data_IF_567910313874
#
_entry.id   IF_567910313874
#
_cell.length_a   1.000
_cell.length_b   1.000
_cell.length_c   1.000
_cell.angle_alpha   90.00
_cell.angle_beta   90.00
_cell.angle_gamma   90.00
#
_symmetry.space_group_name_H-M   'P 1'
#
loop_
_entity.id
_entity.type
_entity.pdbx_description
1 polymer ?
#
# COMPACT_ATOMS: atom_id res chain seq x y z
N UNK A 1 -0.09 2.23 -32.83
CA UNK A 1 -0.65 3.47 -32.06
C UNK A 1 0.40 3.27 -31.02
N UNK A 2 1.46 4.33 -31.04
CA UNK A 2 2.54 4.36 -29.76
C UNK A 2 1.80 4.80 -28.39
N UNK A 3 2.13 3.83 -27.31
CA UNK A 3 1.98 4.10 -26.31
C UNK A 3 2.23 5.33 -25.56
N UNK A 4 1.64 6.40 -25.52
CA UNK A 4 1.75 8.06 -24.83
C UNK A 4 1.99 7.56 -23.43
N UNK A 5 3.23 7.49 -22.83
CA UNK A 5 4.40 8.14 -22.00
C UNK A 5 4.68 9.09 -21.39
N UNK A 6 5.08 9.39 -19.97
CA UNK A 6 5.52 10.50 -19.40
C UNK A 6 6.75 10.48 -19.98
N UNK A 7 7.32 12.30 -20.37
CA UNK A 7 8.60 12.53 -21.06
C UNK A 7 8.70 12.50 -22.70
N UNK A 8 7.45 11.93 -23.41
CA UNK A 8 7.14 11.84 -24.35
C UNK A 8 6.73 13.76 -24.98
N UNK A 9 7.34 13.87 -26.34
CA UNK A 9 6.95 15.63 -26.63
C UNK A 9 5.62 14.90 -27.97
N UNK A 10 4.93 16.18 -26.83
CA UNK A 10 3.29 16.08 -27.47
C UNK A 10 2.94 17.42 -28.20
N UNK A 11 2.85 17.75 -29.92
CA UNK A 11 2.35 18.89 -30.42
C UNK A 11 1.13 18.75 -30.29
N UNK A 12 -0.17 19.45 -29.59
CA UNK A 12 -1.30 19.74 -30.09
C UNK A 12 -1.79 20.65 -31.30
N UNK A 13 -1.86 20.87 -32.19
CA UNK A 13 -2.28 22.29 -32.85
C UNK A 13 -0.63 22.86 -33.25
N UNK A 14 -0.83 23.52 -33.99
CA UNK A 14 0.62 25.10 -33.50
C UNK A 14 1.02 25.16 -32.53
N UNK A 15 0.12 25.23 -31.32
CA UNK A 15 -0.01 26.33 -30.51
C UNK A 15 0.60 25.44 -29.24
N UNK A 16 0.18 24.23 -28.64
CA UNK A 16 0.72 23.97 -27.66
C UNK A 16 1.71 22.29 -27.88
N UNK A 17 3.11 22.89 -27.99
CA UNK A 17 4.01 21.93 -27.86
C UNK A 17 4.79 21.84 -26.41
N UNK A 18 5.19 20.60 -26.51
CA UNK A 18 5.46 20.53 -25.11
C UNK A 18 5.69 18.95 -24.24
N UNK A 19 6.31 18.63 -23.09
CA UNK A 19 6.52 17.42 -22.54
C UNK A 19 5.43 16.95 -21.94
N UNK A 20 5.22 15.79 -21.98
CA UNK A 20 4.42 14.63 -20.60
C UNK A 20 4.96 14.96 -19.50
N UNK A 21 4.06 15.71 -18.45
CA UNK A 21 4.81 15.20 -17.11
C UNK A 21 3.82 14.61 -15.91
N UNK A 22 2.65 14.33 -16.79
CA UNK A 22 1.51 13.48 -15.93
C UNK A 22 0.41 12.55 -16.51
N UNK A 23 0.29 11.56 -15.91
CA UNK A 23 -1.26 10.81 -16.83
C UNK A 23 -1.71 10.33 -15.76
N UNK A 24 -3.13 10.69 -15.74
CA UNK A 24 -3.61 10.03 -14.34
C UNK A 24 -5.22 11.40 -14.02
N UNK A 25 -5.61 10.57 -13.24
CA UNK A 25 -7.14 11.06 -12.66
C UNK A 25 -6.84 12.59 -11.86
N UNK A 26 -7.51 13.55 -11.58
CA UNK A 26 -7.59 14.86 -11.12
C UNK A 26 -8.28 14.87 -10.04
N UNK A 27 -8.26 15.30 -8.97
CA UNK A 27 -9.08 15.05 -7.70
C UNK A 27 -10.82 16.05 -7.87
N UNK A 28 -10.63 17.14 -8.95
CA UNK A 28 -11.99 17.72 -9.27
C UNK A 28 -12.24 17.46 -10.46
N UNK A 29 -11.93 16.61 -11.42
CA UNK A 29 -12.35 16.65 -12.53
C UNK A 29 -12.71 14.92 -12.95
N UNK A 30 -13.66 14.86 -13.61
CA UNK A 30 -13.77 13.26 -14.27
C UNK A 30 -13.14 12.73 -15.18
N UNK A 31 -12.41 11.67 -15.56
CA UNK A 31 -11.57 11.05 -16.52
C UNK A 31 -10.25 11.06 -16.42
N UNK A 32 -9.40 10.90 -17.75
CA UNK A 32 -7.90 10.72 -17.26
C UNK A 32 -7.61 12.05 -17.99
N UNK A 33 -6.85 12.76 -17.66
CA UNK A 33 -6.12 14.05 -18.30
C UNK A 33 -4.29 13.51 -18.37
N UNK A 34 -3.53 14.56 -18.94
CA UNK A 34 -2.43 14.44 -19.71
C UNK A 34 -2.15 16.00 -19.07
N UNK A 35 -0.70 15.84 -18.19
CA UNK A 35 -0.32 17.04 -17.77
C UNK A 35 0.83 17.76 -18.85
N UNK A 36 0.92 18.54 -19.36
CA UNK A 36 1.99 18.89 -20.72
C UNK A 36 2.74 20.13 -19.91
N UNK A 37 3.94 20.20 -19.80
CA UNK A 37 4.55 21.07 -19.61
C UNK A 37 5.13 21.49 -21.07
N UNK A 38 4.60 23.07 -20.98
CA UNK A 38 4.31 24.03 -22.74
C UNK A 38 5.95 24.39 -22.80
N UNK A 39 6.31 24.72 -23.74
CA UNK A 39 7.94 25.17 -23.53
C UNK A 39 7.83 26.62 -23.84
N UNK A 40 6.65 26.87 -24.35
CA UNK A 40 6.43 28.72 -24.56
C UNK A 40 5.71 28.60 -23.54
N UNK A 41 4.90 29.95 -22.48
CA UNK A 41 4.52 30.45 -21.72
C UNK A 41 2.94 30.53 -21.96
N UNK A 42 2.02 29.54 -22.79
CA UNK A 42 0.72 29.50 -23.27
C UNK A 42 -0.20 29.00 -22.57
N UNK A 43 0.27 28.04 -21.13
CA UNK A 43 -0.55 26.90 -20.88
C UNK A 43 -1.62 28.30 -19.61
N UNK A 44 -2.06 27.31 -18.82
CA UNK A 44 -2.97 28.14 -17.77
C UNK A 44 -2.84 27.89 -16.43
N UNK A 45 -2.20 27.37 -16.17
CA UNK A 45 -1.33 26.56 -14.70
C UNK A 45 -0.12 26.54 -14.76
N UNK A 46 0.79 26.10 -13.72
CA UNK A 46 2.39 25.99 -13.09
C UNK A 46 1.90 24.25 -12.57
N UNK A 47 1.24 23.25 -13.20
CA UNK A 47 1.51 22.03 -12.69
C UNK A 47 1.12 21.57 -11.80
N UNK A 48 -0.22 22.49 -10.99
CA UNK A 48 -1.18 22.61 -10.32
C UNK A 48 -2.49 22.64 -10.43
N UNK A 49 -3.76 22.42 -9.79
CA UNK A 49 -4.91 22.33 -9.89
C UNK A 49 -5.83 22.60 -8.88
N UNK A 50 -6.24 23.61 -8.48
CA UNK A 50 -7.06 23.92 -6.85
C UNK A 50 -6.13 23.82 -6.26
N UNK A 51 -4.74 23.87 -5.73
CA UNK A 51 -4.15 23.82 -4.88
C UNK A 51 -3.48 22.60 -4.58
N UNK A 52 -3.91 21.60 -5.17
CA UNK A 52 -3.01 20.07 -5.80
C UNK A 52 -1.82 20.11 -7.07
N UNK A 53 -0.80 20.08 -6.74
CA UNK A 53 0.56 19.91 -7.38
C UNK A 53 0.54 18.08 -8.02
N UNK A 54 0.35 18.66 -8.94
CA UNK A 54 0.59 17.01 -10.16
C UNK A 54 1.81 17.07 -10.99
N UNK A 55 2.44 17.87 -11.16
CA UNK A 55 4.11 18.35 -12.09
C UNK A 55 4.19 19.80 -11.32
N UNK A 56 5.19 19.85 -11.66
CA UNK A 56 6.12 20.90 -11.49
C UNK A 56 6.81 21.47 -13.36
N UNK A 57 6.35 22.88 -13.36
CA UNK A 57 6.78 23.80 -14.30
C UNK A 57 6.77 24.87 -13.65
N UNK A 58 7.11 25.89 -14.73
CA UNK A 58 7.26 27.22 -14.54
C UNK A 58 5.38 28.47 -14.57
N UNK A 59 4.94 29.51 -14.24
CA UNK A 59 4.10 30.08 -14.35
C UNK A 59 3.71 29.87 -15.99
N UNK A 60 2.42 29.55 -16.19
CA UNK A 60 1.38 29.63 -17.37
C UNK A 60 2.39 28.15 -18.22
N UNK A 61 3.33 27.64 -17.60
CA UNK A 61 3.79 26.74 -18.44
C UNK A 61 3.25 24.94 -18.49
N UNK A 62 2.49 25.00 -17.57
CA UNK A 62 1.34 23.60 -17.46
C UNK A 62 0.26 24.00 -18.36
N UNK A 63 0.06 23.10 -18.58
CA UNK A 63 -2.01 22.55 -18.77
C UNK A 63 -1.84 21.45 -19.21
N UNK A 64 -3.90 21.17 -18.94
CA UNK A 64 -4.32 19.92 -18.68
C UNK A 64 -5.08 19.66 -19.88
N UNK A 65 -4.74 18.33 -20.14
CA UNK A 65 -5.98 17.67 -21.52
C UNK A 65 -6.24 17.02 -21.09
N UNK A 66 -7.71 16.39 -21.75
CA UNK A 66 -8.16 15.12 -21.66
C UNK A 66 -7.69 13.91 -22.54
N UNK A 67 -7.72 12.82 -21.85
CA UNK A 67 -6.96 11.98 -22.60
C UNK A 67 -7.27 11.37 -24.02
N UNK A 68 -8.77 11.73 -24.14
CA UNK A 68 -9.34 11.32 -25.23
C UNK A 68 -8.85 12.14 -26.51
N UNK A 69 -9.04 13.77 -25.78
CA UNK A 69 -8.88 14.80 -26.78
C UNK A 69 -7.86 14.37 -27.55
N UNK A 70 -6.84 13.78 -27.20
CA UNK A 70 -5.49 12.98 -28.05
C UNK A 70 -5.55 12.02 -28.60
N UNK A 71 -6.09 11.80 -29.11
CA UNK A 71 -6.65 10.50 -30.09
C UNK A 71 -7.11 10.62 -31.32
N UNK A 72 -7.61 12.91 -31.44
CA UNK A 72 -7.91 13.13 -32.72
C UNK A 72 -7.06 14.26 -33.39
N UNK A 73 -5.36 14.15 -32.82
CA UNK A 73 -5.03 15.72 -33.69
C UNK A 73 -3.30 15.33 -33.09
N UNK A 74 -3.57 14.06 -32.54
CA UNK A 74 -1.58 14.21 -32.22
C UNK A 74 -0.74 13.89 -33.08
N UNK A 75 0.60 14.69 -33.70
CA UNK A 75 1.75 14.59 -33.57
C UNK A 75 2.68 14.26 -32.91
N UNK A 76 2.73 12.83 -32.25
CA UNK A 76 4.31 12.82 -31.50
C UNK A 76 5.36 13.06 -32.28
N UNK A 77 5.96 13.86 -31.94
CA UNK A 77 7.30 14.16 -32.47
C UNK A 77 8.15 13.25 -31.79
N UNK A 78 8.39 12.18 -33.38
CA UNK A 78 9.51 11.22 -32.47
C UNK A 78 10.77 11.77 -32.73
N UNK A 79 11.19 11.42 -31.39
CA UNK A 79 12.85 11.71 -31.29
C UNK A 79 13.17 11.58 -32.33
N UNK A 80 14.25 12.80 -32.56
CA UNK A 80 15.22 12.76 -33.72
C UNK A 80 15.64 11.62 -33.80
N UNK A 81 15.04 10.87 -34.49
CA UNK A 81 15.59 9.26 -35.07
C UNK A 81 16.33 10.03 -37.26
N UNK A 82 16.74 9.72 -37.10
CA UNK A 82 17.51 10.45 -38.63
C UNK A 82 16.86 9.30 -39.26
N UNK A 83 16.74 9.19 -40.98
CA UNK A 83 15.74 8.16 -41.39
C UNK A 83 16.16 6.61 -41.58
N UNK A 84 17.34 6.60 -41.34
CA UNK A 84 18.20 5.51 -41.34
C UNK A 84 18.15 4.63 -39.71
N UNK A 85 17.33 5.02 -38.71
CA UNK A 85 17.24 4.45 -37.60
C UNK A 85 17.95 4.08 -36.42
N UNK A 86 19.39 5.66 -36.49
CA UNK A 86 20.46 5.38 -35.82
C UNK A 86 20.11 6.09 -34.88
N UNK A 87 20.42 5.80 -33.51
CA UNK A 87 20.42 6.33 -32.17
C UNK A 87 21.79 6.87 -32.56
N UNK A 88 22.33 8.03 -31.80
CA UNK A 88 23.15 8.88 -31.85
C UNK A 88 24.66 7.96 -30.86
N UNK A 89 25.95 7.79 -31.39
CA UNK A 89 27.06 7.05 -30.75
C UNK A 89 26.77 6.75 -29.16
N UNK A 90 26.97 8.53 -29.48
CA UNK A 90 26.82 9.04 -27.46
C UNK A 90 25.69 8.60 -26.75
N UNK A 91 24.05 8.05 -27.42
CA UNK A 91 23.14 8.11 -26.43
C UNK A 91 23.17 7.13 -26.46
N UNK A 92 23.71 6.25 -27.47
CA UNK A 92 23.62 4.65 -26.99
C UNK A 92 24.33 4.38 -26.05
N UNK A 93 25.73 5.08 -25.71
CA UNK A 93 26.79 4.62 -25.07
C UNK A 93 26.13 5.23 -23.32
N UNK A 94 25.44 5.77 -23.63
CA UNK A 94 25.04 6.53 -22.53
C UNK A 94 23.69 5.29 -21.78
N UNK A 95 22.53 5.21 -23.21
CA UNK A 95 22.61 4.18 -22.66
C UNK A 95 22.32 3.18 -21.86
N UNK A 96 23.59 2.18 -22.78
CA UNK A 96 24.22 1.07 -22.42
C UNK A 96 24.76 1.26 -20.90
N UNK A 97 25.54 2.54 -20.70
CA UNK A 97 26.33 2.52 -19.32
C UNK A 97 25.18 2.51 -18.00
N UNK A 98 23.69 3.20 -18.77
CA UNK A 98 22.81 3.07 -17.28
C UNK A 98 22.34 2.04 -17.45
N UNK A 99 22.28 0.78 -18.46
CA UNK A 99 22.04 -0.56 -18.54
C UNK A 99 22.99 -1.17 -17.59
N UNK A 100 23.95 -1.15 -17.50
CA UNK A 100 25.49 -2.02 -17.05
C UNK A 100 25.28 -1.54 -15.26
N UNK A 101 24.80 -0.22 -14.97
CA UNK A 101 24.49 -0.23 -13.76
C UNK A 101 23.79 -0.23 -13.18
N UNK A 102 22.50 -0.54 -13.83
CA UNK A 102 21.13 -1.45 -13.69
C UNK A 102 21.35 -2.87 -12.96
N UNK A 103 22.01 -3.64 -14.44
CA UNK A 103 22.42 -4.64 -14.34
C UNK A 103 23.08 -4.99 -13.12
N UNK A 104 24.22 -4.62 -12.69
CA UNK A 104 25.20 -4.47 -11.40
C UNK A 104 24.09 -4.39 -10.00
N UNK A 105 23.55 -2.89 -10.17
CA UNK A 105 22.23 -3.41 -9.06
C UNK A 105 21.39 -4.12 -8.55
N UNK A 106 21.21 -4.80 -9.86
CA UNK A 106 20.20 -6.28 -10.01
C UNK A 106 20.74 -7.26 -9.74
N UNK A 107 21.68 -7.24 -10.06
CA UNK A 107 23.01 -8.55 -9.27
C UNK A 107 23.60 -9.08 -8.03
N UNK A 108 23.89 -7.35 -7.53
CA UNK A 108 23.98 -7.04 -6.04
C UNK A 108 22.83 -7.65 -5.39
N UNK A 109 21.45 -7.07 -5.39
CA UNK A 109 20.19 -7.23 -4.69
C UNK A 109 19.62 -8.61 -5.32
N UNK A 110 19.88 -9.35 -5.90
CA UNK A 110 19.21 -10.91 -5.66
C UNK A 110 20.58 -11.68 -5.61
N UNK A 111 21.86 -11.66 -4.65
CA UNK A 111 22.76 -11.61 -3.67
C UNK A 111 22.48 -11.22 -2.46
N UNK A 112 22.06 -10.16 -1.78
CA UNK A 112 21.65 -10.32 -0.53
C UNK A 112 19.93 -10.77 -0.42
N UNK A 113 19.14 -11.15 -1.38
CA UNK A 113 17.82 -11.75 -1.74
C UNK A 113 18.32 -13.44 -0.95
N UNK A 114 18.88 -14.06 -1.85
CA UNK A 114 19.88 -15.21 -1.16
C UNK A 114 20.46 -15.37 -0.16
N UNK A 115 21.08 -14.63 0.35
CA UNK A 115 21.41 -14.78 1.61
C UNK A 115 20.53 -14.34 2.83
N UNK A 116 19.97 -13.39 2.48
CA UNK A 116 18.98 -13.71 3.72
C UNK A 116 17.64 -14.83 3.74
N UNK A 117 17.51 -15.13 2.46
CA UNK A 117 16.75 -17.05 2.59
C UNK A 117 17.40 -17.81 3.31
N UNK A 118 19.04 -17.58 2.66
CA UNK A 118 20.34 -18.81 3.70
C UNK A 118 19.56 -18.43 5.09
N UNK A 119 19.84 -17.39 5.80
CA UNK A 119 19.60 -17.30 6.88
C UNK A 119 18.18 -17.57 7.66
N UNK A 120 17.13 -17.29 7.17
CA UNK A 120 15.31 -17.66 7.81
C UNK A 120 16.04 -18.87 7.51
N UNK A 121 16.37 -19.79 6.38
CA UNK A 121 16.34 -20.92 6.63
C UNK A 121 17.25 -22.18 7.95
N UNK A 122 18.12 -21.02 7.90
CA UNK A 122 19.01 -21.40 9.50
C UNK A 122 17.96 -21.48 10.81
N UNK A 123 17.55 -20.26 11.14
CA UNK A 123 16.74 -19.97 11.78
C UNK A 123 15.70 -21.13 12.15
N UNK A 124 14.48 -21.30 10.48
CA UNK A 124 13.70 -22.58 10.76
C UNK A 124 14.02 -23.95 11.24
N UNK A 125 15.33 -24.30 10.94
CA UNK A 125 15.97 -25.44 11.49
C UNK A 125 16.09 -25.53 12.37
N UNK A 126 16.35 -24.58 13.30
CA UNK A 126 17.09 -24.30 14.79
C UNK A 126 15.12 -23.95 15.20
N UNK A 127 14.63 -23.58 14.89
CA UNK A 127 12.65 -23.48 15.45
C UNK A 127 12.46 -25.15 15.25
N UNK A 128 12.32 -25.80 14.21
CA UNK A 128 12.04 -27.25 13.84
C UNK A 128 12.66 -27.43 14.77
N UNK A 129 14.05 -27.66 15.79
CA UNK A 129 15.02 -28.73 16.64
C UNK A 129 14.13 -28.23 18.24
N UNK A 130 13.73 -26.77 18.51
CA UNK A 130 13.09 -26.75 19.32
C UNK A 130 12.00 -26.77 20.18
N UNK A 131 10.87 -26.99 18.24
CA UNK A 131 9.41 -27.66 18.95
C UNK A 131 9.92 -29.33 18.89
N UNK A 132 10.75 -29.82 18.35
CA UNK A 132 11.16 -31.48 18.66
C UNK A 132 11.02 -31.53 20.30
N UNK A 133 12.23 -30.31 20.77
CA UNK A 133 12.63 -31.06 21.82
C UNK A 133 11.44 -30.76 22.88
N UNK A 134 10.40 -29.63 22.56
CA UNK A 134 9.66 -29.39 23.21
C UNK A 134 8.69 -30.45 23.39
N UNK A 135 8.37 -30.95 22.12
CA UNK A 135 7.20 -31.74 22.01
C UNK A 135 7.73 -33.15 23.12
N UNK A 136 8.93 -33.85 22.85
CA UNK A 136 9.04 -34.46 23.63
C UNK A 136 9.47 -34.28 24.88
N UNK A 137 9.73 -33.20 25.46
CA UNK A 137 9.15 -32.57 26.51
C UNK A 137 7.37 -32.52 27.33
N UNK A 138 7.24 -32.63 26.73
CA UNK A 138 5.09 -32.60 26.61
C UNK A 138 5.06 -33.99 26.58
N UNK A 139 5.68 -34.99 25.57
CA UNK A 139 5.26 -36.19 25.88
C UNK A 139 5.84 -36.87 27.03
N UNK A 140 6.91 -36.52 27.48
CA UNK A 140 7.90 -37.44 28.66
C UNK A 140 7.35 -37.17 29.99
N UNK A 141 6.69 -36.07 30.04
CA UNK A 141 5.78 -35.48 31.63
C UNK A 141 5.08 -36.65 31.87
N UNK A 142 4.90 -37.07 32.23
CA UNK A 142 3.90 -38.08 33.00
C UNK A 142 2.91 -37.12 33.80
N UNK A 143 1.49 -37.76 33.30
CA UNK A 143 0.42 -37.81 33.78
C UNK A 143 0.65 -37.70 35.27
N UNK A 144 0.54 -36.83 36.21
CA UNK A 144 0.46 -36.85 37.41
C UNK A 144 -1.10 -37.52 37.47
N UNK A 145 -0.96 -38.39 38.85
CA UNK A 145 -2.00 -39.13 38.91
C UNK A 145 -3.49 -38.23 39.51
N UNK A 146 -3.20 -37.54 39.63
CA UNK A 146 -4.27 -36.45 40.69
C UNK A 146 -4.95 -35.10 39.54
N UNK A 147 -4.44 -35.27 38.40
CA UNK A 147 -5.78 -34.40 37.21
C UNK A 147 -5.90 -33.19 37.60
N UNK A 148 -5.02 -32.55 38.24
CA UNK A 148 -5.00 -30.77 38.72
C UNK A 148 -4.58 -30.52 37.89
N UNK A 149 -3.76 -30.56 36.46
CA UNK A 149 -3.09 -29.64 35.31
C UNK A 149 -4.65 -29.88 34.28
N UNK A 150 -5.50 -30.43 34.08
CA UNK A 150 -6.73 -31.70 33.59
C UNK A 150 -7.65 -30.22 33.98
N UNK A 151 -8.14 -30.10 35.44
CA UNK A 151 -8.78 -28.69 35.85
C UNK A 151 -8.43 -27.92 35.56
N UNK A 152 -7.35 -27.45 35.98
CA UNK A 152 -6.81 -25.93 35.52
C UNK A 152 -7.21 -25.30 34.39
N UNK A 153 -6.76 -26.15 33.15
CA UNK A 153 -6.65 -26.33 32.21
C UNK A 153 -8.19 -26.26 31.12
N UNK A 154 -8.95 -26.61 31.95
CA UNK A 154 -10.19 -26.95 31.54
C UNK A 154 -11.53 -25.91 32.15
N UNK A 155 -11.01 -25.39 33.42
CA UNK A 155 -11.42 -24.17 34.33
C UNK A 155 -11.12 -22.89 33.24
N UNK A 156 -9.96 -23.24 33.05
CA UNK A 156 -8.93 -21.75 32.15
C UNK A 156 -9.90 -21.65 30.54
N UNK A 157 -10.02 -22.94 29.57
CA UNK A 157 -11.05 -22.99 28.75
C UNK A 157 -12.44 -22.71 29.00
N UNK A 158 -12.88 -23.33 29.77
CA UNK A 158 -14.31 -22.79 30.10
C UNK A 158 -14.30 -21.44 30.33
N UNK A 159 -13.76 -20.32 30.88
CA UNK A 159 -13.51 -19.28 31.23
C UNK A 159 -13.26 -18.43 30.13
N UNK A 160 -12.59 -18.92 29.55
CA UNK A 160 -12.51 -18.21 27.81
C UNK A 160 -13.31 -18.45 26.64
N UNK A 161 -13.88 -19.42 26.85
CA UNK A 161 -15.35 -19.69 26.00
C UNK A 161 -16.31 -18.83 26.66
N UNK A 162 -16.71 -18.86 27.81
CA UNK A 162 -17.63 -17.75 28.44
C UNK A 162 -17.47 -16.36 27.74
N UNK A 163 -16.17 -15.92 27.44
CA UNK A 163 -15.50 -14.55 27.27
C UNK A 163 -15.81 -14.46 25.98
N UNK A 164 -15.17 -15.37 25.01
CA UNK A 164 -15.80 -15.79 23.68
C UNK A 164 -17.26 -15.36 23.20
N UNK A 165 -18.35 -16.27 23.95
CA UNK A 165 -19.29 -15.82 24.13
C UNK A 165 -19.97 -14.33 24.25
N UNK A 166 -19.43 -13.80 25.05
CA UNK A 166 -19.61 -12.51 25.15
C UNK A 166 -19.23 -11.70 24.44
N UNK A 167 -17.81 -11.61 24.02
CA UNK A 167 -17.51 -10.67 22.75
C UNK A 167 -18.57 -11.29 21.42
N UNK A 168 -18.89 -12.33 20.99
CA UNK A 168 -19.90 -12.39 19.96
C UNK A 168 -21.10 -12.10 20.36
N UNK A 169 -21.91 -11.66 21.67
CA UNK A 169 -22.91 -10.95 21.97
C UNK A 169 -22.64 -9.09 21.39
N UNK A 170 -21.94 -8.49 21.91
CA UNK A 170 -21.22 -7.50 21.47
C UNK A 170 -21.31 -7.22 19.98
N UNK A 171 -20.31 -8.02 19.31
CA UNK A 171 -20.06 -7.80 18.26
C UNK A 171 -22.06 -8.03 17.12
N UNK A 172 -22.94 -8.27 17.47
CA UNK A 172 -24.16 -8.56 17.59
C UNK A 172 -25.12 -7.16 17.57
N UNK A 173 -24.75 -6.71 18.49
CA UNK A 173 -25.16 -5.28 19.23
C UNK A 173 -24.78 -4.01 18.40
N UNK A 174 -23.50 -4.70 18.13
CA UNK A 174 -22.83 -3.05 16.98
C UNK A 174 -23.32 -3.34 16.12
N UNK A 175 -24.02 -4.63 15.24
CA UNK A 175 -24.26 -4.24 13.63
C UNK A 175 -25.34 -3.69 14.13
N UNK A 176 -26.35 -4.64 14.62
CA UNK A 176 -27.62 -3.77 15.09
C UNK A 176 -27.89 -2.04 15.46
N UNK A 177 -27.00 -1.71 15.85
CA UNK A 177 -26.70 -0.30 16.09
C UNK A 177 -26.26 0.70 14.53
N UNK A 178 -25.24 -0.07 14.33
CA UNK A 178 -24.40 0.57 12.96
C UNK A 178 -25.48 0.44 12.06
N UNK A 179 -26.55 -0.48 11.74
CA UNK A 179 -28.17 -0.83 10.87
C UNK A 179 -29.27 0.39 11.62
N UNK A 180 -29.01 0.77 12.62
CA UNK A 180 -30.25 1.75 13.46
C UNK A 180 -29.49 2.91 12.63
N UNK A 181 -28.11 3.66 12.56
CA UNK A 181 -27.51 4.43 12.32
C UNK A 181 -27.21 4.86 11.01
N UNK A 182 -27.83 4.20 10.17
CA UNK A 182 -27.91 4.06 8.63
C UNK A 182 -28.60 5.00 7.84
N UNK A 183 -29.52 5.80 8.74
CA UNK A 183 -30.05 7.22 8.58
C UNK A 183 -29.45 8.39 8.94
N UNK A 184 -28.04 8.44 9.06
CA UNK A 184 -27.30 10.07 9.53
C UNK A 184 -25.67 9.85 9.50
N UNK A 185 -25.07 10.49 7.70
CA UNK A 185 -24.31 10.67 7.32
C UNK A 185 -23.29 9.95 7.02
N UNK A 186 -23.06 9.78 5.40
CA UNK A 186 -22.06 9.57 4.16
C UNK A 186 -21.21 8.25 4.62
N UNK A 187 -21.77 7.35 3.77
CA UNK A 187 -21.45 6.04 3.47
C UNK A 187 -19.22 5.59 3.56
N UNK A 188 -18.67 7.17 2.68
CA UNK A 188 -17.69 6.96 2.41
C UNK A 188 -16.64 7.24 3.77
N UNK A 189 -16.73 8.11 4.73
CA UNK A 189 -16.30 8.01 6.31
C UNK A 189 -15.93 7.34 7.04
N UNK A 190 -17.31 6.30 6.93
CA UNK A 190 -17.69 5.16 8.09
C UNK A 190 -16.76 4.06 7.07
N UNK A 191 -16.80 4.22 6.32
CA UNK A 191 -15.93 2.81 5.32
C UNK A 191 -14.45 2.29 5.66
N UNK A 192 -13.93 3.73 5.61
CA UNK A 192 -12.43 4.17 6.22
C UNK A 192 -12.25 3.95 7.42
N UNK A 193 -13.16 4.32 8.27
CA UNK A 193 -12.28 4.10 9.66
C UNK A 193 -12.96 2.86 10.27
N UNK A 194 -14.09 1.75 9.22
CA UNK A 194 -14.31 0.14 9.15
C UNK A 194 -13.24 -0.29 8.85
N UNK A 195 -12.84 0.29 7.76
CA UNK A 195 -11.67 -1.00 7.56
C UNK A 195 -9.99 -0.29 8.71
N UNK A 196 -9.69 0.24 9.02
CA UNK A 196 -9.00 1.41 10.06
C UNK A 196 -8.89 -0.23 11.48
N UNK A 197 -10.03 -0.03 11.77
CA UNK A 197 -10.52 -0.83 12.84
C UNK A 197 -10.33 -2.21 12.62
N UNK A 198 -10.88 -2.94 11.67
CA UNK A 198 -10.31 -4.09 11.31
C UNK A 198 -8.75 -4.28 10.90
N UNK A 199 -7.71 -3.19 10.68
CA UNK A 199 -6.68 -3.69 10.62
C UNK A 199 -5.92 -3.45 11.76
N UNK A 200 -6.27 -2.70 12.78
CA UNK A 200 -5.55 -2.46 14.40
C UNK A 200 -5.87 -3.67 14.82
N UNK A 201 -7.62 -4.20 14.92
CA UNK A 201 -7.58 -5.74 15.39
C UNK A 201 -6.46 -6.63 15.20
N UNK A 202 -6.52 -7.12 13.70
CA UNK A 202 -5.63 -7.90 13.51
C UNK A 202 -4.15 -7.31 13.73
N UNK A 203 -3.49 -6.44 14.22
CA UNK A 203 -2.22 -5.86 14.69
C UNK A 203 -2.05 -6.62 16.06
N UNK A 204 -3.26 -6.37 16.40
CA UNK A 204 -3.04 -7.07 18.26
C UNK A 204 -3.01 -8.62 18.27
N UNK A 205 -4.18 -8.83 17.45
CA UNK A 205 -3.95 -10.63 17.13
C UNK A 205 -2.36 -11.18 16.86
N UNK A 206 -1.72 -10.45 15.94
CA UNK A 206 -0.44 -10.41 14.89
C UNK A 206 0.27 -10.18 16.15
N UNK A 207 0.73 -9.13 17.41
CA UNK A 207 1.53 -8.21 18.08
C UNK A 207 1.40 -9.90 19.25
N UNK A 208 0.31 -10.08 19.67
CA UNK A 208 0.14 -11.25 20.66
C UNK A 208 0.43 -12.68 20.54
N UNK A 209 0.30 -12.63 19.46
CA UNK A 209 0.95 -14.17 18.75
C UNK A 209 2.62 -14.27 18.37
N UNK A 210 2.85 -13.02 18.86
CA UNK A 210 4.64 -12.94 18.53
C UNK A 210 4.96 -12.30 19.65
N UNK A 211 3.95 -12.74 20.91
CA UNK A 211 4.72 -12.28 22.46
C UNK A 211 4.78 -10.41 22.52
N UNK A 212 4.85 -9.96 21.62
CA UNK A 212 5.02 -8.50 21.22
C UNK A 212 4.06 -7.75 22.55
N UNK A 213 3.94 -7.79 23.67
CA UNK A 213 2.84 -7.09 24.26
C UNK A 213 2.90 -5.64 24.53
N UNK A 214 4.22 -5.40 24.36
CA UNK A 214 4.25 -3.13 23.62
C UNK A 214 3.29 -2.87 22.92
N UNK A 215 3.69 -3.65 21.64
CA UNK A 215 3.03 -3.08 20.49
C UNK A 215 1.53 -3.71 20.22
N UNK A 216 1.13 -4.78 21.17
CA UNK A 216 -0.23 -4.93 21.13
C UNK A 216 -0.90 -4.10 22.27
N UNK A 217 -0.47 -3.82 23.28
CA UNK A 217 -1.30 -2.40 24.03
C UNK A 217 -0.99 -0.63 23.38
N UNK A 218 0.10 -0.77 22.49
CA UNK A 218 0.19 0.57 21.70
C UNK A 218 -1.40 0.59 20.75
N UNK A 219 -1.12 -1.00 20.06
CA UNK A 219 -2.01 -1.04 18.95
C UNK A 219 -4.10 -0.53 19.88
N UNK A 220 -3.92 -1.61 20.89
CA UNK A 220 -5.29 -1.47 21.65
C UNK A 220 -5.47 0.17 22.03
N UNK A 221 -4.59 0.56 22.32
CA UNK A 221 -4.69 2.23 22.77
C UNK A 221 -5.09 2.80 21.45
N UNK A 222 -4.90 2.74 19.93
CA UNK A 222 -5.19 3.47 19.23
C UNK A 222 -6.67 2.78 19.19
N UNK A 223 -6.81 1.75 19.19
CA UNK A 223 -8.24 1.20 18.66
C UNK A 223 -9.51 1.08 20.10
N UNK A 224 -8.85 2.03 21.33
CA UNK A 224 -9.86 2.37 22.20
C UNK A 224 -10.11 3.97 22.12
N UNK A 225 -8.61 4.66 21.77
CA UNK A 225 -8.67 5.76 21.07
C UNK A 225 -10.43 6.03 19.99
N UNK A 226 -10.36 5.35 18.66
CA UNK A 226 -10.98 5.48 17.72
C UNK A 226 -12.29 5.06 18.48
N UNK A 227 -12.58 3.75 19.34
CA UNK A 227 -14.27 3.52 19.67
C UNK A 227 -14.36 4.66 20.61
N UNK A 228 -13.80 5.38 21.15
CA UNK A 228 -14.17 6.53 21.98
C UNK A 228 -14.55 7.72 21.03
N UNK A 229 -13.93 8.12 19.94
CA UNK A 229 -14.57 8.92 19.11
C UNK A 229 -16.30 8.48 18.75
N UNK A 230 -16.49 7.51 18.52
CA UNK A 230 -17.75 7.02 18.40
C UNK A 230 -18.41 6.80 19.30
N UNK A 231 -18.47 7.31 20.82
CA UNK A 231 -19.17 7.01 21.76
C UNK A 231 -19.05 5.66 22.31
N UNK A 232 -18.43 4.58 22.22
CA UNK A 232 -18.19 3.14 22.61
C UNK A 232 -16.79 2.99 23.36
N UNK A 233 -17.54 2.78 24.92
CA UNK A 233 -16.69 2.29 25.53
C UNK A 233 -15.95 0.73 25.80
N UNK A 234 -14.55 0.79 25.51
CA UNK A 234 -14.23 -0.54 25.63
C UNK A 234 -13.24 -0.72 26.78
N UNK A 235 -13.32 -1.46 27.99
CA UNK A 235 -12.73 -1.83 29.34
C UNK A 235 -11.77 -3.26 28.39
#
# INVERSE_FOLDING_TARGET
MSLLMVNDRLTLGDKFKGTVRYIGKIKSKDGKWIGLELDEPVGANNGSVNGIRYFHCKDKHGIFIRYEKIREGLVCESRGVSADGKISRDQTHLYELKIKKLEETIESLKSTEKEEIVELRKENEEIKRIVLSLREGINSKKIDRDGRIYLELKELVEGSRKHISDMVGLVSDIDEILNRNKLANRKSVQECERHRVMFLVKRIIDSVLDDNIEAAENFKGEFVNIMKKYGINVE
#
